data_IF_986756519707
#
_entry.id   IF_986756519707
#
_cell.length_a   1.000
_cell.length_b   1.000
_cell.length_c   1.000
_cell.angle_alpha   90.00
_cell.angle_beta   90.00
_cell.angle_gamma   90.00
#
_symmetry.space_group_name_H-M   'P 1'
#
loop_
_entity.id
_entity.type
_entity.pdbx_description
1 polymer ?
#
# COMPACT_ATOMS: atom_id res chain seq x y z
N UNK A 1 -20.19 -87.41 14.25
CA UNK A 1 -20.48 -85.43 14.06
C UNK A 1 -20.32 -84.86 14.69
N UNK A 2 -19.34 -83.73 15.08
CA UNK A 2 -18.79 -82.77 16.52
C UNK A 2 -17.79 -82.03 15.96
N UNK A 3 -18.17 -81.04 15.51
CA UNK A 3 -16.61 -80.20 15.19
C UNK A 3 -16.05 -79.73 16.28
N UNK A 4 -14.52 -79.62 16.37
CA UNK A 4 -13.55 -79.35 16.94
C UNK A 4 -13.11 -78.12 16.57
N UNK A 5 -13.70 -77.00 17.63
CA UNK A 5 -12.90 -75.30 16.77
C UNK A 5 -11.69 -75.22 17.90
N UNK A 6 -10.45 -76.10 17.43
CA UNK A 6 -9.20 -75.43 18.13
C UNK A 6 -9.02 -73.96 18.22
N UNK A 7 -8.87 -73.37 18.95
CA UNK A 7 -8.46 -71.41 19.51
C UNK A 7 -7.23 -71.69 18.97
N UNK A 8 -6.84 -71.44 17.54
CA UNK A 8 -5.34 -71.01 17.08
C UNK A 8 -5.06 -70.02 18.14
N UNK A 9 -3.95 -70.11 18.88
CA UNK A 9 -3.22 -69.24 19.70
C UNK A 9 -2.70 -68.68 18.40
N UNK A 10 -3.18 -67.08 18.66
CA UNK A 10 -2.47 -66.27 17.68
C UNK A 10 -0.90 -65.51 17.76
N UNK A 11 -0.05 -65.44 17.17
CA UNK A 11 1.28 -65.24 17.38
C UNK A 11 1.34 -63.76 17.53
N UNK A 12 2.29 -63.50 18.50
CA UNK A 12 2.51 -61.76 18.66
C UNK A 12 2.83 -61.15 17.50
N UNK A 13 3.67 -61.76 16.90
CA UNK A 13 4.15 -60.79 15.46
C UNK A 13 2.91 -60.42 15.07
N UNK A 14 1.66 -61.20 14.43
CA UNK A 14 0.67 -60.69 13.99
C UNK A 14 -0.24 -59.76 14.30
N UNK A 15 0.14 -58.85 16.10
CA UNK A 15 -0.60 -58.92 16.70
C UNK A 15 0.17 -57.27 16.31
N UNK A 16 1.60 -57.67 16.71
CA UNK A 16 2.62 -56.29 16.64
C UNK A 16 2.09 -55.18 15.10
N UNK A 17 1.73 -56.33 13.95
CA UNK A 17 1.59 -56.01 12.72
C UNK A 17 0.26 -55.31 12.47
N UNK A 18 -0.65 -55.92 12.90
CA UNK A 18 -2.28 -55.17 13.38
C UNK A 18 -1.88 -53.54 13.84
N UNK A 19 -1.03 -53.85 15.28
CA UNK A 19 -1.50 -52.86 15.83
C UNK A 19 -0.65 -51.62 15.50
N UNK A 20 0.43 -51.88 14.60
CA UNK A 20 0.81 -50.53 13.86
C UNK A 20 0.17 -49.99 12.30
N UNK A 21 -0.47 -50.81 11.93
CA UNK A 21 -1.74 -50.60 11.10
C UNK A 21 -2.56 -49.78 11.70
N UNK A 22 -3.13 -50.42 12.99
CA UNK A 22 -4.28 -49.36 13.37
C UNK A 22 -3.84 -48.20 14.05
N UNK A 23 -2.64 -47.79 14.18
CA UNK A 23 -1.60 -46.29 14.75
C UNK A 23 -1.90 -45.26 13.41
N UNK A 24 -1.62 -46.18 12.12
CA UNK A 24 -1.69 -44.93 11.10
C UNK A 24 -2.96 -44.89 11.17
N UNK A 25 -4.51 -45.58 11.33
CA UNK A 25 -5.42 -44.51 11.00
C UNK A 25 -5.99 -43.98 11.58
N UNK A 26 -5.40 -43.36 13.04
CA UNK A 26 -5.65 -42.24 13.57
C UNK A 26 -5.98 -41.05 13.43
N UNK A 27 -7.36 -40.21 13.17
CA UNK A 27 -7.76 -39.06 12.41
C UNK A 27 -6.61 -38.23 13.17
N UNK A 28 -5.90 -37.77 12.49
CA UNK A 28 -5.12 -36.36 12.68
C UNK A 28 -6.22 -35.29 12.97
N UNK A 29 -6.49 -34.92 14.60
CA UNK A 29 -7.09 -34.04 14.56
C UNK A 29 -6.51 -32.28 14.95
N UNK A 30 -6.80 -31.62 13.83
CA UNK A 30 -6.21 -30.53 13.49
C UNK A 30 -6.94 -29.32 14.93
N UNK A 31 -6.33 -29.49 15.80
CA UNK A 31 -6.70 -28.25 16.87
C UNK A 31 -5.84 -27.16 16.68
N UNK A 32 -5.20 -26.74 16.02
CA UNK A 32 -4.59 -25.60 15.40
C UNK A 32 -5.13 -24.85 14.20
N UNK A 33 -6.59 -25.35 13.24
CA UNK A 33 -7.14 -25.30 12.40
C UNK A 33 -8.07 -23.72 12.69
N UNK A 34 -7.50 -22.74 11.88
CA UNK A 34 -8.34 -21.26 12.05
C UNK A 34 -9.58 -21.40 11.51
N UNK A 35 -10.71 -21.11 12.05
CA UNK A 35 -12.19 -20.92 11.94
C UNK A 35 -11.88 -19.71 11.20
N UNK A 36 -13.09 -20.36 9.49
CA UNK A 36 -12.77 -18.75 8.57
C UNK A 36 -13.07 -17.78 9.40
N UNK A 37 -13.42 -16.94 10.02
CA UNK A 37 -13.67 -16.19 10.21
C UNK A 37 -12.33 -15.41 11.58
N UNK A 38 -11.57 -16.29 11.64
CA UNK A 38 -10.43 -16.00 12.51
C UNK A 38 -9.14 -15.82 11.00
N UNK A 39 -9.29 -16.76 10.25
CA UNK A 39 -8.27 -16.69 9.11
C UNK A 39 -8.93 -15.00 7.68
N UNK A 40 -9.95 -14.92 8.31
CA UNK A 40 -10.13 -13.47 7.33
C UNK A 40 -9.75 -12.50 8.26
N UNK A 41 -9.96 -12.62 9.43
CA UNK A 41 -9.27 -11.55 10.28
C UNK A 41 -8.02 -11.32 10.37
N UNK A 42 -7.31 -12.62 10.12
CA UNK A 42 -5.67 -12.24 10.21
C UNK A 42 -5.45 -12.32 8.72
N UNK A 43 -6.22 -12.72 7.49
CA UNK A 43 -5.92 -11.72 6.29
C UNK A 43 -6.48 -10.56 5.98
N UNK A 44 -7.13 -9.58 7.07
CA UNK A 44 -7.41 -8.39 6.60
C UNK A 44 -6.21 -7.77 7.07
N UNK A 45 -5.71 -7.98 8.48
CA UNK A 45 -4.99 -7.35 9.19
C UNK A 45 -3.63 -7.45 9.16
N UNK A 46 -3.02 -8.64 8.12
CA UNK A 46 -1.64 -8.58 7.60
C UNK A 46 -1.59 -8.12 6.52
N UNK A 47 -3.07 -7.69 5.42
CA UNK A 47 -2.84 -7.76 3.49
C UNK A 47 -1.90 -6.00 3.83
N UNK A 48 -0.94 -6.53 3.22
CA UNK A 48 0.05 -5.20 2.36
C UNK A 48 -1.13 -4.29 1.38
N UNK A 49 -1.78 -4.74 0.74
CA UNK A 49 -2.80 -3.88 0.27
C UNK A 49 -3.90 -2.97 0.63
N UNK A 50 -4.62 -3.38 1.87
CA UNK A 50 -5.35 -2.53 2.45
C UNK A 50 -4.07 -1.61 2.99
N UNK A 51 -3.25 -1.67 3.57
CA UNK A 51 -1.98 -1.03 3.85
C UNK A 51 -1.57 0.25 2.72
N UNK A 52 -1.80 -0.10 1.85
CA UNK A 52 -1.35 0.49 0.29
C UNK A 52 -2.59 1.59 -0.02
N UNK A 53 -3.59 1.06 -0.02
CA UNK A 53 -5.38 1.38 -0.45
C UNK A 53 -5.29 3.03 0.86
N UNK A 54 -4.78 2.66 2.06
CA UNK A 54 -5.43 3.79 2.90
C UNK A 54 -3.98 4.56 2.90
N UNK A 55 -2.44 4.14 2.84
CA UNK A 55 -1.26 5.14 2.36
C UNK A 55 -2.13 6.00 1.12
N UNK A 56 -2.52 5.60 0.12
CA UNK A 56 -3.25 6.22 -0.85
C UNK A 56 -4.13 7.22 -0.35
N UNK A 57 -4.97 6.79 0.41
CA UNK A 57 -6.38 7.74 0.74
C UNK A 57 -5.73 8.82 1.79
N UNK A 58 -4.60 8.48 2.34
CA UNK A 58 -4.17 9.64 3.29
C UNK A 58 -3.25 10.33 2.58
N UNK A 59 -2.69 10.06 1.18
CA UNK A 59 -1.80 11.09 -0.16
C UNK A 59 -3.29 12.21 -0.35
N UNK A 60 -4.43 11.55 -0.71
CA UNK A 60 -5.08 12.54 -1.70
C UNK A 60 -6.23 13.60 -0.06
N UNK A 61 -5.65 13.26 1.49
CA UNK A 61 -6.36 13.75 1.96
C UNK A 61 -5.44 15.19 2.24
N UNK A 62 -3.71 14.63 2.61
CA UNK A 62 -2.98 15.77 2.34
C UNK A 62 -2.51 16.74 1.09
N UNK A 63 -3.34 16.45 -0.14
CA UNK A 63 -3.12 16.96 -1.43
C UNK A 63 -3.87 17.73 -1.37
N UNK A 64 -5.48 17.39 -0.87
CA UNK A 64 -6.85 18.58 -0.54
C UNK A 64 -6.59 19.37 -0.16
N UNK A 65 -5.45 19.54 1.49
CA UNK A 65 -5.03 20.34 2.54
C UNK A 65 -4.43 21.61 1.56
N UNK A 66 -3.74 21.10 0.49
CA UNK A 66 -2.64 21.76 -0.12
C UNK A 66 -3.64 22.00 -1.47
N UNK A 67 -4.35 21.77 -1.75
CA UNK A 67 -5.15 22.58 -3.12
C UNK A 67 -6.04 23.37 -2.50
N UNK A 68 -6.35 23.67 -1.34
CA UNK A 68 -6.78 24.69 -0.93
C UNK A 68 -5.91 25.78 -0.50
N UNK A 69 -4.68 25.75 -0.67
CA UNK A 69 -3.82 26.74 -0.12
C UNK A 69 -3.26 27.94 -1.84
N UNK A 70 -2.87 28.64 -1.25
CA UNK A 70 -2.42 29.42 -2.73
C UNK A 70 -1.34 28.65 -3.50
N UNK A 71 -0.65 28.52 -3.93
CA UNK A 71 0.04 28.40 -5.00
C UNK A 71 1.80 29.24 -4.20
N UNK A 72 2.63 28.57 -3.90
CA UNK A 72 3.78 29.09 -3.63
C UNK A 72 4.55 30.25 -4.66
N UNK A 73 5.02 31.47 -4.10
CA UNK A 73 5.75 32.62 -4.53
C UNK A 73 6.88 31.76 -5.00
N UNK A 74 7.42 32.06 -6.40
CA UNK A 74 8.17 31.89 -6.80
C UNK A 74 9.45 32.70 -7.18
N UNK A 75 10.86 33.00 -6.96
CA UNK A 75 11.29 33.57 -7.36
C UNK A 75 12.38 33.59 -9.07
N UNK A 76 11.78 35.04 -9.37
CA UNK A 76 12.25 35.06 -10.94
C UNK A 76 13.24 35.98 -10.63
N UNK A 77 14.68 34.85 -11.82
CA UNK A 77 16.04 35.90 -11.91
C UNK A 77 16.08 35.99 -13.24
N UNK A 78 16.13 37.01 -13.74
CA UNK A 78 16.50 37.04 -15.59
C UNK A 78 17.62 38.42 -16.32
N UNK A 79 17.67 38.29 -16.84
CA UNK A 79 18.89 39.93 -17.67
C UNK A 79 17.79 39.93 -19.10
N UNK A 80 17.75 41.03 -19.26
CA UNK A 80 17.14 41.65 -20.58
C UNK A 80 18.03 42.38 -21.09
N UNK A 81 18.64 42.42 -22.37
CA UNK A 81 19.12 43.67 -23.69
C UNK A 81 20.45 42.69 -22.97
N UNK A 82 20.81 41.43 -23.09
CA UNK A 82 22.28 41.25 -22.77
C UNK A 82 22.84 41.10 -24.01
N UNK A 83 24.03 41.17 -23.91
CA UNK A 83 24.39 41.41 -25.63
C UNK A 83 25.20 39.84 -25.63
N UNK A 84 24.89 39.16 -26.73
CA UNK A 84 25.00 37.76 -27.19
C UNK A 84 26.45 37.32 -27.83
N UNK A 85 27.11 38.45 -28.03
CA UNK A 85 28.80 38.19 -28.53
C UNK A 85 29.89 37.83 -27.68
N UNK A 86 30.02 38.82 -26.87
CA UNK A 86 31.14 39.06 -25.74
C UNK A 86 30.60 38.61 -24.56
N UNK A 87 29.42 38.73 -23.80
CA UNK A 87 29.05 38.39 -22.44
C UNK A 87 29.45 39.76 -21.99
N UNK A 88 29.60 40.43 -21.93
CA UNK A 88 30.51 41.95 -21.32
C UNK A 88 29.25 42.71 -21.05
N UNK A 89 28.98 43.06 -19.68
CA UNK A 89 27.72 43.57 -19.54
C UNK A 89 28.32 44.91 -19.14
N UNK A 90 29.06 44.94 -19.34
CA UNK A 90 29.56 46.78 -19.06
C UNK A 90 29.58 47.48 -20.17
N UNK A 91 29.85 46.68 -22.08
CA UNK A 91 29.52 47.47 -23.10
C UNK A 91 28.68 47.97 -23.52
N UNK A 92 27.20 47.75 -23.03
CA UNK A 92 26.06 48.52 -23.45
C UNK A 92 25.35 49.45 -22.30
N UNK A 93 24.91 50.64 -21.66
CA UNK A 93 24.26 50.69 -20.64
C UNK A 93 22.81 50.53 -20.25
N UNK A 94 22.64 49.96 -20.87
CA UNK A 94 21.01 49.06 -21.70
C UNK A 94 20.71 47.52 -20.83
N UNK A 95 21.80 47.15 -20.67
CA UNK A 95 21.31 45.64 -19.90
C UNK A 95 20.70 46.04 -18.40
N UNK A 96 20.34 45.45 -18.41
CA UNK A 96 18.91 45.40 -16.90
C UNK A 96 18.81 43.94 -16.28
N UNK A 97 19.10 43.56 -14.86
CA UNK A 97 18.69 42.65 -14.34
C UNK A 97 17.76 42.80 -13.55
N UNK A 98 17.27 41.77 -13.70
CA UNK A 98 15.98 41.60 -13.13
C UNK A 98 15.29 40.67 -12.09
N UNK A 99 14.95 40.81 -10.58
CA UNK A 99 14.86 39.97 -9.77
C UNK A 99 13.50 40.19 -8.95
N UNK A 100 12.50 39.25 -9.26
CA UNK A 100 11.33 39.45 -8.96
C UNK A 100 10.93 38.37 -8.35
N UNK A 101 9.57 38.22 -7.37
CA UNK A 101 8.48 37.53 -7.39
C UNK A 101 7.24 37.28 -7.48
N UNK A 102 7.05 36.23 -8.50
CA UNK A 102 5.84 35.87 -8.96
C UNK A 102 4.57 34.63 -8.37
N UNK A 103 3.58 35.20 -7.96
CA UNK A 103 2.05 34.18 -6.83
C UNK A 103 1.31 34.69 -7.95
N UNK A 104 0.70 33.11 -8.14
CA UNK A 104 -0.87 32.61 -9.29
C UNK A 104 -2.04 33.00 -7.60
N UNK A 105 -2.87 33.86 -8.15
CA UNK A 105 -3.84 34.04 -7.26
C UNK A 105 -5.02 33.60 -8.46
N UNK A 106 -5.47 32.14 -8.11
CA UNK A 106 -6.07 31.52 -8.70
C UNK A 106 -7.73 32.56 -8.57
N UNK A 107 -8.49 32.66 -9.06
CA UNK A 107 -9.85 33.33 -9.08
C UNK A 107 -11.20 32.34 -8.50
N UNK A 108 -11.84 32.91 -7.63
CA UNK A 108 -13.00 32.77 -7.02
C UNK A 108 -12.89 31.24 -6.37
N UNK A 109 -13.91 30.10 -6.63
CA UNK A 109 -13.65 28.75 -5.57
C UNK A 109 -13.11 27.77 -6.23
N UNK A 110 -11.84 28.36 -7.55
CA UNK A 110 -10.70 27.50 -7.99
C UNK A 110 -10.40 26.35 -6.81
N UNK A 111 -9.67 26.99 -5.93
CA UNK A 111 -8.91 26.25 -5.07
C UNK A 111 -10.26 25.33 -3.77
N UNK A 112 -11.18 25.89 -3.65
CA UNK A 112 -11.90 24.81 -2.82
C UNK A 112 -12.75 23.65 -3.69
N UNK A 113 -13.15 23.82 -5.35
CA UNK A 113 -13.56 22.98 -6.26
C UNK A 113 -12.40 21.96 -6.34
N UNK A 114 -10.82 22.35 -6.11
CA UNK A 114 -9.81 21.30 -6.27
C UNK A 114 -9.77 20.52 -5.08
N UNK A 115 -9.92 21.14 -3.32
CA UNK A 115 -9.93 20.16 -2.24
C UNK A 115 -10.89 19.22 -2.11
N UNK A 116 -12.22 19.97 -2.86
CA UNK A 116 -13.43 18.88 -3.23
C UNK A 116 -13.23 17.86 -3.87
N UNK A 117 -12.18 17.90 -5.43
CA UNK A 117 -11.91 16.59 -6.38
C UNK A 117 -10.90 15.87 -5.24
N UNK A 118 -10.02 16.29 -4.66
CA UNK A 118 -8.96 15.75 -3.62
C UNK A 118 -9.70 14.40 -2.48
N UNK A 119 -10.53 15.24 -1.89
CA UNK A 119 -11.49 14.46 -1.32
C UNK A 119 -12.40 13.78 -1.51
N UNK A 120 -13.19 13.75 -2.81
CA UNK A 120 -13.45 12.56 -3.51
C UNK A 120 -12.35 11.44 -3.70
N UNK A 121 -11.15 11.85 -4.96
CA UNK A 121 -10.67 11.32 -4.43
C UNK A 121 -10.22 9.98 -3.33
N UNK A 122 -9.97 10.56 -2.87
CA UNK A 122 -9.13 10.13 -0.84
C UNK A 122 -10.53 9.00 -0.62
N UNK A 123 -12.15 9.71 -0.53
CA UNK A 123 -13.37 8.70 -0.08
C UNK A 123 -13.22 7.63 -1.17
N UNK A 124 -12.59 7.33 -2.50
CA UNK A 124 -12.58 6.49 -2.98
C UNK A 124 -11.50 5.10 -3.60
N UNK A 125 -10.50 5.69 -2.92
CA UNK A 125 -9.53 5.31 -2.66
C UNK A 125 -10.17 3.77 -1.30
#
# INVERSE_FOLDING_TARGET
MCHSYSVKFLNFSELLLSAMFFVGMMPANNAFALNLKQAERLAIQSDPSIESFKATSRSFVDESVADDTLPDPKLRLGAVNVPVDTFDFEQEQMTQLKVGIVQSFPRGDVLSIKQKQSQYLSKSA
#
